data_IF_216327200484
#
_entry.id   IF_216327200484
#
_cell.length_a   1.000
_cell.length_b   1.000
_cell.length_c   1.000
_cell.angle_alpha   90.00
_cell.angle_beta   90.00
_cell.angle_gamma   90.00
#
_symmetry.space_group_name_H-M   'P 1'
#
loop_
_entity.id
_entity.type
_entity.pdbx_description
1 polymer ?
#
# COMPACT_ATOMS: atom_id res chain seq x y z
N UNK A 1 -28.19 -24.62 25.29
CA UNK A 1 -27.66 -23.15 23.88
C UNK A 1 -27.18 -22.58 25.14
N UNK A 2 -26.38 -21.53 25.29
CA UNK A 2 -25.77 -20.39 25.78
C UNK A 2 -24.54 -20.12 25.90
N UNK A 3 -23.90 -19.78 24.84
CA UNK A 3 -22.68 -19.09 25.22
C UNK A 3 -22.35 -17.61 23.97
N UNK A 4 -22.46 -16.25 24.55
CA UNK A 4 -21.54 -15.37 25.20
C UNK A 4 -20.88 -14.57 24.59
N UNK A 5 -22.10 -13.81 24.03
CA UNK A 5 -21.72 -12.24 23.41
C UNK A 5 -20.87 -11.54 24.28
N UNK A 6 -19.48 -10.97 23.86
CA UNK A 6 -19.18 -9.84 24.04
C UNK A 6 -17.17 -10.14 24.48
N UNK A 7 -16.79 -9.52 23.18
CA UNK A 7 -15.63 -8.55 24.05
C UNK A 7 -15.70 -7.96 22.64
N UNK A 8 -16.02 -6.57 22.41
CA UNK A 8 -15.07 -5.46 23.45
C UNK A 8 -13.93 -4.73 22.92
N UNK A 9 -14.36 -3.63 21.72
CA UNK A 9 -13.65 -3.05 20.61
C UNK A 9 -14.57 -1.63 20.88
N UNK A 10 -14.14 -0.85 22.19
CA UNK A 10 -14.68 0.11 22.28
C UNK A 10 -13.65 1.69 21.32
N UNK A 11 -14.06 1.33 19.89
CA UNK A 11 -13.81 2.05 18.58
C UNK A 11 -14.27 3.61 19.10
N UNK A 12 -14.00 4.17 19.92
CA UNK A 12 -14.33 5.90 19.72
C UNK A 12 -14.27 6.12 18.64
N UNK A 13 -15.55 6.80 18.22
CA UNK A 13 -14.85 7.77 16.63
C UNK A 13 -13.93 8.44 16.68
N UNK A 14 -12.62 8.44 16.31
CA UNK A 14 -11.64 9.13 15.69
C UNK A 14 -12.13 10.10 14.73
N UNK A 15 -12.63 11.06 15.15
CA UNK A 15 -12.79 12.52 14.11
C UNK A 15 -11.56 12.57 13.78
N UNK A 16 -12.22 12.44 12.39
CA UNK A 16 -11.12 12.15 11.08
C UNK A 16 -11.45 13.35 10.01
N UNK A 17 -10.93 14.59 10.20
CA UNK A 17 -11.02 15.43 8.86
C UNK A 17 -10.93 14.79 7.73
N UNK A 18 -11.70 14.69 6.77
CA UNK A 18 -11.57 14.46 5.68
C UNK A 18 -10.36 15.47 4.77
N UNK A 19 -10.02 15.01 3.69
CA UNK A 19 -8.98 16.06 2.57
C UNK A 19 -9.68 17.46 2.56
N UNK A 20 -11.17 17.55 2.21
CA UNK A 20 -11.44 18.65 1.75
C UNK A 20 -11.56 19.55 3.02
N UNK A 21 -12.17 18.97 4.42
CA UNK A 21 -11.93 19.51 5.45
C UNK A 21 -10.07 20.01 6.25
N UNK A 22 -9.33 19.45 5.81
CA UNK A 22 -7.92 19.76 5.84
C UNK A 22 -7.53 20.75 4.98
N UNK A 23 -7.91 20.64 3.86
CA UNK A 23 -7.29 21.76 3.00
C UNK A 23 -8.37 22.69 3.93
N UNK A 24 -9.14 23.22 3.94
CA UNK A 24 -10.20 24.44 4.20
C UNK A 24 -9.55 24.87 5.88
N UNK A 25 -9.15 23.59 7.04
CA UNK A 25 -8.73 24.14 7.83
C UNK A 25 -7.16 24.53 8.08
N UNK A 26 -6.24 24.12 6.92
CA UNK A 26 -5.01 24.74 6.48
C UNK A 26 -4.92 25.97 5.85
N UNK A 27 -6.05 26.28 5.21
CA UNK A 27 -6.38 27.39 4.20
C UNK A 27 -5.95 28.63 5.49
N UNK A 28 -7.02 28.48 6.65
CA UNK A 28 -6.93 29.52 7.53
C UNK A 28 -5.93 30.37 7.98
N UNK A 29 -4.82 29.84 8.62
CA UNK A 29 -3.43 30.46 9.12
C UNK A 29 -3.16 30.73 7.83
N UNK A 30 -3.34 30.28 6.61
CA UNK A 30 -2.55 30.54 4.96
C UNK A 30 -2.80 32.18 4.81
N UNK A 31 -4.14 32.25 4.68
CA UNK A 31 -4.59 33.66 4.50
C UNK A 31 -4.29 34.65 5.56
N UNK A 32 -4.09 34.39 6.92
CA UNK A 32 -3.50 35.38 7.97
C UNK A 32 -2.17 35.97 7.26
N UNK A 33 -1.66 34.62 6.69
CA UNK A 33 0.00 34.74 7.09
C UNK A 33 0.26 35.57 6.01
N UNK A 34 -0.45 35.56 4.53
CA UNK A 34 -0.45 36.09 3.07
C UNK A 34 -0.64 37.65 3.38
N UNK A 35 -2.12 37.56 3.66
CA UNK A 35 -2.43 39.32 4.23
C UNK A 35 -1.80 40.08 4.84
N UNK A 36 -1.47 39.77 6.25
CA UNK A 36 -0.09 40.29 7.01
C UNK A 36 1.13 40.41 6.61
N UNK A 37 1.71 39.44 5.59
CA UNK A 37 2.86 40.46 5.01
C UNK A 37 2.69 41.15 3.72
N UNK A 38 1.65 41.00 3.46
CA UNK A 38 0.98 41.70 2.16
C UNK A 38 0.86 43.14 2.51
N UNK A 39 0.22 43.62 3.88
CA UNK A 39 -0.15 44.41 4.45
C UNK A 39 1.66 45.27 5.10
N UNK A 40 1.96 44.36 5.50
CA UNK A 40 3.91 44.80 6.12
C UNK A 40 4.57 45.39 4.90
N UNK A 41 4.72 44.70 3.69
CA UNK A 41 5.38 44.74 2.46
C UNK A 41 4.32 46.45 1.91
N UNK A 42 3.12 46.36 1.67
CA UNK A 42 2.72 47.67 1.33
C UNK A 42 3.10 48.87 2.00
N UNK A 43 2.93 48.78 3.57
CA UNK A 43 3.67 49.53 4.52
C UNK A 43 5.11 50.30 4.31
N UNK A 44 5.79 48.89 4.02
CA UNK A 44 7.15 49.88 3.91
C UNK A 44 7.51 50.21 2.67
N UNK A 45 6.49 49.96 1.52
CA UNK A 45 6.93 51.15 0.55
C UNK A 45 6.58 52.11 0.54
N UNK A 46 5.55 52.68 1.22
CA UNK A 46 5.42 54.50 1.44
C UNK A 46 4.14 54.23 1.10
N UNK A 47 3.44 53.45 0.06
CA UNK A 47 2.11 53.34 -0.71
C UNK A 47 1.18 53.85 0.28
N UNK A 48 0.17 54.54 0.33
CA UNK A 48 -1.30 54.71 0.78
C UNK A 48 -2.32 53.71 0.65
N UNK A 49 -2.21 52.64 1.62
CA UNK A 49 -2.80 51.61 1.37
C UNK A 49 -4.25 51.52 2.31
N UNK A 50 -4.87 50.99 1.81
CA UNK A 50 -6.12 50.24 2.98
C UNK A 50 -5.85 49.00 3.37
N UNK A 51 -5.89 49.10 4.71
CA UNK A 51 -5.30 47.91 5.57
C UNK A 51 -6.55 46.84 5.59
N UNK A 52 -7.53 46.73 4.69
CA UNK A 52 -8.14 45.96 4.69
C UNK A 52 -7.96 44.98 3.12
N UNK A 53 -7.36 45.92 2.43
CA UNK A 53 -7.44 45.58 0.91
C UNK A 53 -6.57 43.84 0.76
N UNK A 54 -5.65 43.79 1.52
CA UNK A 54 -4.65 42.60 1.41
C UNK A 54 -5.84 40.90 2.01
N UNK A 55 -6.35 41.42 2.68
CA UNK A 55 -7.34 40.48 3.41
C UNK A 55 -8.46 40.19 2.24
N UNK A 56 -9.33 41.32 1.55
CA UNK A 56 -10.17 40.65 0.76
C UNK A 56 -9.48 40.34 -0.46
N UNK A 57 -8.04 40.05 -0.96
CA UNK A 57 -7.34 39.31 -2.03
C UNK A 57 -7.26 38.05 -1.46
N UNK A 58 -6.88 38.06 -0.23
CA UNK A 58 -6.73 36.58 0.62
C UNK A 58 -7.97 35.54 0.52
N UNK A 59 -8.83 36.65 1.10
CA UNK A 59 -9.82 35.52 1.51
C UNK A 59 -10.88 35.03 0.12
N UNK A 60 -10.71 36.17 -0.58
CA UNK A 60 -11.59 35.71 -1.97
C UNK A 60 -11.16 34.44 -2.49
N UNK A 61 -9.82 34.67 -2.77
CA UNK A 61 -8.77 33.52 -3.66
C UNK A 61 -9.44 32.62 -2.59
N UNK A 62 -8.86 32.45 -1.40
CA UNK A 62 -9.00 31.08 -0.35
C UNK A 62 -10.38 30.64 -0.35
N UNK A 63 -11.63 31.35 -0.29
CA UNK A 63 -12.94 30.82 -0.67
C UNK A 63 -13.37 29.91 -1.56
N UNK A 64 -12.51 30.62 -3.18
CA UNK A 64 -12.91 29.86 -3.81
C UNK A 64 -11.88 28.39 -4.44
N UNK A 65 -10.82 28.83 -4.01
CA UNK A 65 -9.89 27.04 -3.92
C UNK A 65 -10.30 26.25 -2.89
N UNK A 66 -10.84 26.45 -2.05
CA UNK A 66 -11.49 25.44 -0.93
C UNK A 66 -12.79 25.13 -1.48
N UNK A 67 -14.19 25.52 -2.12
CA UNK A 67 -14.99 25.56 -2.94
C UNK A 67 -14.76 24.76 -4.21
N UNK A 68 -13.93 25.11 -5.15
CA UNK A 68 -13.40 24.16 -5.89
C UNK A 68 -12.36 22.81 -5.76
N UNK A 69 -12.05 22.72 -4.10
CA UNK A 69 -10.89 21.77 -4.09
C UNK A 69 -11.78 20.39 -4.33
N UNK A 70 -12.75 20.18 -3.63
CA UNK A 70 -13.52 18.82 -4.31
C UNK A 70 -13.43 18.11 -5.37
N UNK A 71 -13.63 18.85 -6.69
CA UNK A 71 -13.48 19.06 -8.30
C UNK A 71 -12.30 18.50 -8.50
N UNK A 72 -11.00 19.19 -7.45
CA UNK A 72 -9.47 17.77 -7.88
C UNK A 72 -9.95 16.75 -6.93
N UNK A 73 -10.38 16.57 -5.68
CA UNK A 73 -10.33 15.29 -5.57
C UNK A 73 -11.43 13.86 -6.03
N UNK A 74 -12.41 14.56 -7.41
CA UNK A 74 -13.02 13.92 -7.82
C UNK A 74 -12.07 13.35 -8.99
N UNK A 75 -11.59 14.48 -9.75
CA UNK A 75 -10.49 14.43 -10.87
C UNK A 75 -8.97 12.93 -10.20
N UNK A 76 -8.87 12.94 -8.93
CA UNK A 76 -7.76 12.05 -8.29
C UNK A 76 -8.73 11.00 -8.42
N UNK A 77 -9.63 10.64 -8.07
CA UNK A 77 -10.30 9.11 -8.24
C UNK A 77 -10.67 8.41 -9.53
N UNK A 78 -10.72 9.53 -10.55
CA UNK A 78 -10.74 9.31 -11.93
C UNK A 78 -9.71 8.96 -12.76
N UNK A 79 -8.53 9.30 -11.94
CA UNK A 79 -7.37 9.75 -13.19
C UNK A 79 -5.93 9.34 -11.57
N UNK A 80 -6.16 8.20 -10.93
CA UNK A 80 -5.35 8.45 -9.59
C UNK A 80 -4.17 8.20 -10.20
N UNK A 81 -3.15 9.16 -9.14
CA UNK A 81 -1.78 9.06 -9.34
C UNK A 81 -0.33 7.77 -8.74
N UNK A 82 -1.56 6.84 -8.21
CA UNK A 82 -0.55 5.79 -7.29
C UNK A 82 -1.26 4.21 -8.25
N UNK A 83 -1.26 4.60 -9.62
CA UNK A 83 -1.78 3.40 -10.18
C UNK A 83 -0.60 3.08 -11.41
N UNK A 84 -1.06 2.37 -12.07
CA UNK A 84 0.01 1.97 -13.68
C UNK A 84 0.04 2.95 -14.58
N UNK A 85 -0.84 3.74 -14.65
CA UNK A 85 -1.05 4.65 -15.77
C UNK A 85 -0.58 6.40 -15.18
N UNK A 86 0.35 6.13 -14.30
CA UNK A 86 1.30 7.40 -14.00
C UNK A 86 1.35 8.44 -14.57
N UNK A 87 2.09 7.87 -15.89
CA UNK A 87 2.18 9.16 -16.76
C UNK A 87 1.37 10.11 -18.04
N UNK A 88 -0.13 9.03 -17.87
CA UNK A 88 -1.23 9.55 -18.49
C UNK A 88 -1.64 10.24 -17.44
N UNK A 89 -2.02 9.78 -16.30
CA UNK A 89 -2.81 10.29 -15.03
C UNK A 89 -1.73 11.78 -14.79
N UNK A 90 -0.09 11.95 -14.91
CA UNK A 90 0.28 13.34 -14.93
C UNK A 90 0.10 14.37 -15.96
N UNK A 91 -0.27 13.67 -17.14
CA UNK A 91 -0.46 14.79 -18.32
C UNK A 91 -2.01 15.15 -18.54
N UNK A 92 -2.81 14.53 -17.68
CA UNK A 92 -4.33 14.53 -17.48
C UNK A 92 -4.03 16.12 -16.49
N UNK A 93 -3.61 16.06 -14.92
CA UNK A 93 -3.54 16.48 -13.94
C UNK A 93 -2.74 17.98 -14.52
N UNK A 94 -1.92 17.90 -15.57
CA UNK A 94 -1.29 19.28 -16.11
C UNK A 94 -2.31 19.66 -16.79
N UNK A 95 -2.99 18.82 -17.87
CA UNK A 95 -3.93 19.79 -18.63
C UNK A 95 -5.10 20.36 -18.09
N UNK A 96 -5.67 19.69 -16.69
CA UNK A 96 -6.99 20.14 -16.32
C UNK A 96 -6.35 21.11 -15.29
N UNK A 97 -5.06 21.76 -14.42
CA UNK A 97 -4.92 22.99 -14.27
C UNK A 97 -5.00 24.02 -14.94
N UNK A 98 -5.07 23.96 -16.20
CA UNK A 98 -5.57 24.95 -16.98
C UNK A 98 -7.20 25.39 -16.60
N UNK A 99 -8.03 24.52 -17.00
CA UNK A 99 -9.13 25.03 -16.79
C UNK A 99 -9.68 25.51 -15.08
N UNK A 100 -9.27 24.66 -14.20
CA UNK A 100 -8.76 24.94 -12.55
C UNK A 100 -8.71 26.16 -12.63
N UNK A 101 -7.29 26.71 -13.21
CA UNK A 101 -7.24 28.36 -13.11
C UNK A 101 -8.07 29.20 -13.91
N UNK A 102 -8.74 28.94 -14.53
CA UNK A 102 -9.62 29.94 -15.01
C UNK A 102 -10.93 29.97 -14.85
N UNK A 103 -11.71 29.16 -14.01
CA UNK A 103 -12.33 28.87 -13.36
C UNK A 103 -12.20 30.03 -11.94
N UNK A 104 -10.87 29.21 -11.49
CA UNK A 104 -10.66 30.08 -10.00
C UNK A 104 -10.77 31.64 -10.20
N UNK A 105 -9.86 32.57 -11.10
CA UNK A 105 -9.77 33.53 -11.74
C UNK A 105 -11.19 33.92 -11.74
N UNK A 106 -12.26 33.33 -12.95
CA UNK A 106 -13.20 34.27 -13.22
C UNK A 106 -13.98 33.60 -12.21
N UNK A 107 -14.37 33.02 -10.79
CA UNK A 107 -14.96 33.24 -9.72
C UNK A 107 -14.37 34.24 -8.71
N UNK A 108 -13.13 34.52 -8.89
CA UNK A 108 -12.36 35.22 -8.04
C UNK A 108 -12.94 36.78 -8.05
N UNK A 109 -12.42 36.80 -9.64
CA UNK A 109 -12.43 38.54 -9.79
C UNK A 109 -13.70 39.16 -9.86
N UNK A 110 -14.73 38.97 -9.71
CA UNK A 110 -16.23 39.38 -9.57
C UNK A 110 -16.23 39.48 -8.04
N UNK A 111 -15.71 38.04 -7.04
CA UNK A 111 -16.09 38.04 -6.34
C UNK A 111 -14.97 39.40 -5.33
N UNK A 112 -14.24 39.90 -5.84
CA UNK A 112 -13.05 41.24 -5.92
C UNK A 112 -13.94 42.19 -5.94
N UNK A 113 -14.01 42.32 -7.40
CA UNK A 113 -15.11 43.68 -7.68
C UNK A 113 -16.14 43.86 -6.67
N UNK A 114 -17.08 42.81 -6.59
CA UNK A 114 -18.17 43.02 -5.39
C UNK A 114 -17.62 44.07 -4.26
N UNK A 115 -16.20 43.12 -3.66
CA UNK A 115 -15.78 43.31 -2.54
C UNK A 115 -15.49 45.02 -2.13
N UNK A 116 -15.14 45.32 -3.71
CA UNK A 116 -14.16 46.86 -3.62
C UNK A 116 -15.83 48.21 -4.06
N UNK A 117 -16.47 47.16 -4.85
CA UNK A 117 -17.91 48.30 -5.10
C UNK A 117 -18.48 48.42 -4.13
N UNK A 118 -18.66 47.31 -2.83
CA UNK A 118 -19.34 48.13 -1.68
C UNK A 118 -18.69 49.04 -0.92
N UNK A 119 -16.89 49.33 -1.66
CA UNK A 119 -16.20 50.10 -0.49
C UNK A 119 -16.39 51.66 -1.42
N UNK A 120 -16.83 51.75 -2.78
CA UNK A 120 -16.31 52.65 -4.01
C UNK A 120 -15.08 52.46 -4.16
N UNK A 121 -14.39 51.75 -3.88
CA UNK A 121 -12.57 51.81 -4.65
C UNK A 121 -12.82 51.18 -5.92
N UNK A 122 -11.58 51.90 -6.77
CA UNK A 122 -11.55 51.34 -8.01
C UNK A 122 -10.90 49.93 -7.90
N UNK A 123 -10.67 48.87 -8.30
CA UNK A 123 -10.26 47.48 -9.00
C UNK A 123 -9.91 47.08 -10.38
N UNK A 124 -8.93 47.10 -10.69
CA UNK A 124 -8.21 46.61 -11.79
C UNK A 124 -7.46 45.66 -11.86
N UNK A 125 -8.07 44.47 -11.70
CA UNK A 125 -7.12 43.14 -11.56
C UNK A 125 -6.21 43.10 -12.81
N UNK A 126 -6.79 43.36 -14.14
CA UNK A 126 -5.99 43.23 -15.79
C UNK A 126 -5.22 44.19 -15.97
N UNK A 127 -4.74 44.97 -15.56
CA UNK A 127 -3.65 46.60 -15.35
C UNK A 127 -2.41 45.80 -15.90
N UNK A 128 -1.88 44.30 -15.68
CA UNK A 128 -1.00 44.51 -16.54
C UNK A 128 -0.86 43.68 -17.49
N UNK A 129 -2.32 43.66 -18.51
CA UNK A 129 -2.31 42.99 -19.60
C UNK A 129 -2.93 41.57 -19.12
N UNK A 130 -4.14 41.51 -20.17
CA UNK A 130 -4.82 40.17 -19.86
C UNK A 130 -4.27 38.41 -20.14
N UNK A 131 -3.60 38.64 -21.28
CA UNK A 131 -2.34 37.12 -20.84
C UNK A 131 -1.23 37.16 -19.98
N UNK A 132 -0.37 38.41 -19.56
CA UNK A 132 0.19 38.31 -18.56
C UNK A 132 -0.22 38.09 -17.21
N UNK A 133 -1.28 38.45 -16.91
CA UNK A 133 -1.89 38.35 -15.88
C UNK A 133 -2.35 36.76 -15.55
N UNK A 134 -3.20 36.52 -16.72
CA UNK A 134 -3.60 34.78 -16.68
C UNK A 134 -2.26 34.08 -16.69
N UNK A 135 -1.26 34.17 -17.20
CA UNK A 135 0.24 32.96 -16.63
C UNK A 135 0.37 33.01 -15.63
N UNK A 136 0.34 34.79 -15.23
CA UNK A 136 0.90 34.48 -13.70
C UNK A 136 0.12 33.74 -12.66
N UNK A 137 -1.13 33.81 -12.63
CA UNK A 137 -2.49 33.37 -12.10
C UNK A 137 -2.18 31.43 -12.49
N UNK A 138 -2.36 31.30 -13.48
CA UNK A 138 -1.81 30.31 -14.06
C UNK A 138 -1.03 29.51 -13.14
N UNK A 139 0.21 29.94 -13.28
CA UNK A 139 1.39 30.06 -12.58
C UNK A 139 1.24 28.99 -10.70
N UNK A 140 0.76 29.90 -10.65
CA UNK A 140 0.50 30.27 -9.12
C UNK A 140 -1.15 29.02 -8.49
N UNK A 141 -2.10 28.81 -9.41
CA UNK A 141 -2.78 27.91 -9.51
C UNK A 141 -1.99 25.94 -9.72
N UNK A 142 -1.34 26.73 -10.49
CA UNK A 142 -0.34 25.21 -10.79
C UNK A 142 -0.03 24.45 -9.28
N UNK A 143 0.48 25.20 -8.76
CA UNK A 143 0.82 24.92 -7.31
C UNK A 143 -0.29 24.58 -6.64
N UNK A 144 -0.76 25.38 -6.31
CA UNK A 144 -2.06 25.25 -4.82
C UNK A 144 -2.42 23.84 -5.63
N UNK A 145 -2.75 23.71 -7.15
CA UNK A 145 -3.71 22.26 -8.13
C UNK A 145 -2.75 21.49 -7.35
N UNK A 146 -1.57 21.64 -7.50
CA UNK A 146 -0.99 19.81 -6.95
C UNK A 146 -0.78 19.91 -5.58
N UNK A 147 -0.90 21.24 -4.41
CA UNK A 147 -1.04 20.73 -3.32
C UNK A 147 -1.73 19.70 -3.00
N UNK A 148 -3.28 20.18 -3.96
CA UNK A 148 -4.32 19.73 -3.37
C UNK A 148 -4.41 17.97 -4.50
N UNK A 149 -4.38 18.02 -5.27
CA UNK A 149 -3.63 16.81 -5.79
C UNK A 149 -2.93 15.73 -5.02
N UNK A 150 -1.62 16.25 -4.30
CA UNK A 150 -1.13 15.50 -3.26
C UNK A 150 -1.53 15.13 -2.12
N UNK A 151 -2.63 16.02 -1.40
CA UNK A 151 -3.42 15.82 -0.49
C UNK A 151 -4.25 14.77 -0.26
N UNK A 152 -5.56 14.90 -1.57
CA UNK A 152 -6.14 13.79 -2.29
C UNK A 152 -5.64 12.09 -1.96
N UNK A 153 -4.10 12.72 -2.77
CA UNK A 153 -3.61 11.19 -3.13
C UNK A 153 -2.94 10.74 -2.28
N UNK A 154 -2.54 10.99 -1.24
CA UNK A 154 -2.18 11.16 0.44
C UNK A 154 -3.30 10.17 1.51
N UNK A 155 -4.45 11.07 1.07
CA UNK A 155 -5.57 10.27 1.76
C UNK A 155 -6.02 9.27 1.42
N UNK A 156 -6.42 9.06 0.04
CA UNK A 156 -6.41 7.82 -0.48
C UNK A 156 -5.37 6.59 -0.30
N UNK A 157 -4.08 7.20 -0.50
CA UNK A 157 -3.14 5.92 0.15
C UNK A 157 -3.21 5.79 1.39
N UNK A 158 -3.15 6.39 2.48
CA UNK A 158 -4.01 6.45 4.06
C UNK A 158 -5.29 5.68 3.65
N UNK A 159 -6.05 5.59 3.42
CA UNK A 159 -7.03 4.87 3.78
C UNK A 159 -6.78 3.32 2.90
N UNK A 160 -6.20 3.16 1.90
CA UNK A 160 -5.74 2.03 1.50
C UNK A 160 -4.82 1.15 1.97
N UNK A 161 -3.95 1.97 3.01
CA UNK A 161 -3.16 1.06 3.68
C UNK A 161 -3.83 0.89 5.36
N UNK A 162 -4.79 1.39 5.59
CA UNK A 162 -5.64 1.00 6.83
C UNK A 162 -7.01 0.13 6.59
N UNK A 163 -7.52 0.18 5.12
CA UNK A 163 -7.93 -0.90 4.40
C UNK A 163 -7.44 -2.25 4.32
N UNK A 164 -6.34 -2.29 3.86
CA UNK A 164 -5.35 -3.32 3.70
C UNK A 164 -5.49 -4.07 5.64
N UNK A 165 -6.18 -5.47 5.08
CA UNK A 165 -5.96 -6.66 5.90
C UNK A 165 -4.71 -6.21 7.10
N UNK A 166 -4.77 -6.32 8.04
CA UNK A 166 -3.97 -6.78 9.07
C UNK A 166 -3.18 -8.02 8.59
N UNK A 167 -1.90 -8.50 8.18
CA UNK A 167 -1.45 -9.70 8.34
C UNK A 167 -1.96 -10.49 9.05
N UNK A 168 -2.98 -11.15 8.67
CA UNK A 168 -3.71 -12.73 9.30
C UNK A 168 -3.22 -13.25 10.45
N UNK A 169 -2.69 -12.44 11.79
CA UNK A 169 -2.23 -13.37 13.00
C UNK A 169 -2.99 -14.12 13.72
N UNK A 170 -4.42 -15.03 13.33
CA UNK A 170 -5.35 -15.76 13.04
C UNK A 170 -5.14 -16.64 12.48
N UNK A 171 -4.57 -16.30 11.24
CA UNK A 171 -4.12 -17.83 10.31
C UNK A 171 -2.56 -18.24 11.40
N UNK A 172 -2.64 -18.72 12.36
CA UNK A 172 -1.45 -19.57 12.51
C UNK A 172 -0.74 -20.39 11.68
N UNK A 173 -0.29 -21.37 11.86
CA UNK A 173 0.73 -22.15 10.69
C UNK A 173 -0.30 -23.42 10.33
N UNK A 174 -0.56 -23.55 8.99
CA UNK A 174 -1.90 -24.09 8.42
C UNK A 174 -1.28 -25.77 8.61
N UNK A 175 -1.62 -26.04 9.60
CA UNK A 175 -1.71 -27.32 10.43
C UNK A 175 -2.39 -28.34 8.93
N UNK A 176 -1.15 -29.56 8.12
CA UNK A 176 -1.73 -30.36 7.58
C UNK A 176 -2.49 -31.57 7.89
N UNK A 177 -3.56 -31.88 7.89
CA UNK A 177 -4.20 -33.27 8.44
C UNK A 177 -3.75 -34.19 7.73
N UNK A 178 -3.62 -35.15 8.95
CA UNK A 178 -2.49 -36.36 8.80
C UNK A 178 -3.76 -37.85 8.99
N UNK A 179 -4.16 -38.24 8.19
CA UNK A 179 -5.31 -39.37 9.10
C UNK A 179 -3.93 -40.99 9.32
N UNK A 180 -4.05 -41.50 10.21
CA UNK A 180 -2.65 -42.80 10.26
C UNK A 180 -3.50 -43.39 11.36
N UNK A 181 -3.77 -44.85 10.77
CA UNK A 181 -4.25 -45.50 11.84
C UNK A 181 -5.87 -45.58 12.70
N UNK A 182 -6.26 -44.89 12.03
CA UNK A 182 -7.26 -44.23 12.97
C UNK A 182 -7.56 -43.42 14.08
N UNK A 183 -6.63 -42.54 13.88
CA UNK A 183 -6.08 -40.87 14.23
C UNK A 183 -5.63 -40.37 13.59
N UNK A 184 -6.06 -38.91 13.84
CA UNK A 184 -6.33 -37.63 12.74
C UNK A 184 -5.15 -36.89 13.67
N UNK A 185 -3.61 -36.64 13.01
CA UNK A 185 -2.67 -35.92 13.12
C UNK A 185 -2.89 -34.33 12.39
N UNK A 186 -2.82 -33.44 13.14
CA UNK A 186 -2.34 -31.62 12.78
C UNK A 186 -1.21 -31.76 12.79
N UNK A 187 -0.20 -32.27 11.79
CA UNK A 187 1.05 -31.31 11.59
C UNK A 187 1.32 -29.67 11.44
N UNK A 188 2.06 -29.75 11.78
CA UNK A 188 2.82 -28.00 10.99
C UNK A 188 3.51 -28.60 9.97
N UNK A 189 3.58 -27.85 8.45
CA UNK A 189 4.30 -28.18 7.21
C UNK A 189 5.75 -28.16 7.94
N UNK A 190 6.67 -27.43 8.97
CA UNK A 190 7.76 -26.91 9.34
C UNK A 190 8.37 -28.65 10.28
N UNK A 191 7.48 -29.39 10.94
CA UNK A 191 7.14 -31.13 11.43
C UNK A 191 7.70 -31.72 10.79
N UNK A 192 8.09 -31.81 9.30
CA UNK A 192 7.91 -32.88 8.55
C UNK A 192 9.11 -32.90 7.75
N UNK A 193 9.84 -33.57 8.15
CA UNK A 193 11.14 -34.24 8.02
C UNK A 193 11.48 -34.03 6.44
N UNK A 194 10.98 -35.64 5.95
CA UNK A 194 10.61 -36.15 4.63
C UNK A 194 9.52 -37.00 4.67
N UNK A 195 9.11 -37.94 3.53
CA UNK A 195 8.12 -38.62 3.18
C UNK A 195 9.14 -39.57 2.10
N UNK A 196 8.55 -40.97 2.58
CA UNK A 196 8.84 -42.57 2.03
C UNK A 196 8.28 -42.84 1.21
N UNK A 197 8.15 -43.47 0.27
CA UNK A 197 6.86 -44.44 -0.72
C UNK A 197 7.46 -45.54 -0.10
N UNK A 198 6.02 -45.87 0.59
CA UNK A 198 6.08 -47.36 1.08
C UNK A 198 4.82 -48.30 0.07
N UNK A 199 5.20 -48.93 -0.97
CA UNK A 199 4.11 -49.43 -1.77
C UNK A 199 3.14 -48.35 -2.00
N UNK A 200 1.41 -48.96 -1.65
CA UNK A 200 0.48 -48.07 -1.60
C UNK A 200 0.42 -47.26 -0.52
N UNK A 201 1.13 -47.02 0.07
CA UNK A 201 1.65 -46.07 1.17
C UNK A 201 2.39 -44.88 1.20
N UNK A 202 2.42 -43.72 2.05
CA UNK A 202 3.53 -42.76 2.21
C UNK A 202 4.01 -42.99 3.70
N UNK A 203 4.91 -43.30 4.14
CA UNK A 203 5.56 -42.51 5.74
C UNK A 203 6.03 -41.37 5.63
N UNK A 204 5.41 -40.49 6.40
CA UNK A 204 5.60 -39.39 7.06
C UNK A 204 6.63 -39.43 7.71
N UNK A 205 7.84 -38.60 8.16
CA UNK A 205 9.00 -38.62 9.20
C UNK A 205 8.55 -37.68 10.18
N UNK A 206 8.31 -37.54 10.61
CA UNK A 206 8.42 -36.38 11.99
C UNK A 206 10.06 -36.49 12.94
N UNK A 207 10.53 -35.46 13.63
CA UNK A 207 11.05 -35.33 15.28
C UNK A 207 10.29 -36.43 16.05
N UNK A 208 9.01 -36.46 15.93
CA UNK A 208 8.36 -37.54 16.78
C UNK A 208 8.18 -38.79 16.87
N UNK A 209 8.53 -39.05 15.22
CA UNK A 209 8.61 -40.46 14.54
C UNK A 209 7.69 -40.35 13.46
N UNK A 210 7.16 -41.83 12.97
CA UNK A 210 7.08 -42.14 11.57
C UNK A 210 5.32 -42.53 11.67
N UNK A 211 4.93 -41.80 10.68
CA UNK A 211 3.35 -42.36 10.03
C UNK A 211 3.07 -42.73 8.90
N UNK A 212 2.60 -43.86 9.08
CA UNK A 212 1.93 -44.64 7.59
C UNK A 212 0.36 -44.13 6.84
N UNK A 213 0.28 -43.76 5.77
CA UNK A 213 -0.59 -42.99 4.65
C UNK A 213 -0.83 -43.80 3.86
N UNK A 214 -2.15 -43.69 3.34
CA UNK A 214 -3.12 -44.24 2.57
C UNK A 214 -2.81 -43.23 1.52
N UNK A 215 -1.99 -43.46 0.74
CA UNK A 215 -1.89 -42.13 -0.24
C UNK A 215 -0.80 -42.57 -1.01
N UNK A 216 -0.15 -41.53 -2.52
CA UNK A 216 0.59 -41.96 -3.00
C UNK A 216 1.88 -40.39 -2.93
N UNK A 217 3.20 -41.00 -3.22
CA UNK A 217 3.85 -39.67 -2.62
C UNK A 217 3.50 -38.58 -4.28
N UNK A 218 2.94 -38.87 -5.31
CA UNK A 218 2.97 -38.55 -6.22
C UNK A 218 1.76 -37.06 -5.68
N UNK A 219 0.85 -37.47 -4.96
CA UNK A 219 -0.45 -36.63 -4.27
C UNK A 219 0.20 -35.80 -3.38
N UNK A 220 1.10 -36.20 -2.44
CA UNK A 220 1.62 -35.82 -1.31
C UNK A 220 2.54 -34.81 -2.07
N UNK A 221 3.17 -34.91 -2.99
CA UNK A 221 4.15 -33.59 -4.16
C UNK A 221 3.17 -32.50 -4.11
N UNK A 222 2.41 -33.26 -4.90
CA UNK A 222 1.06 -31.92 -5.40
C UNK A 222 0.46 -30.60 -4.21
N UNK A 223 0.16 -31.49 -3.35
CA UNK A 223 -0.64 -31.21 -1.92
C UNK A 223 0.64 -30.27 -1.20
N UNK A 224 2.09 -30.46 -0.92
CA UNK A 224 2.94 -29.53 -0.65
C UNK A 224 3.12 -28.94 -1.06
N UNK A 225 3.07 -29.01 -2.74
CA UNK A 225 3.72 -27.90 -3.62
C UNK A 225 2.68 -26.53 -3.93
N UNK A 226 1.18 -27.08 -3.63
CA UNK A 226 -0.08 -26.67 -3.98
C UNK A 226 0.10 -25.01 -3.16
N UNK A 227 0.37 -25.95 -1.93
CA UNK A 227 0.48 -24.89 -0.37
C UNK A 227 1.53 -23.56 -0.73
N UNK A 228 3.03 -24.27 -1.32
CA UNK A 228 4.42 -23.28 -1.55
C UNK A 228 3.83 -22.09 -2.61
N UNK A 229 2.93 -22.30 -3.57
CA UNK A 229 2.89 -21.16 -4.14
C UNK A 229 1.51 -20.30 -3.52
N UNK A 230 0.59 -20.79 -3.23
CA UNK A 230 -0.43 -20.03 -2.40
C UNK A 230 0.19 -19.41 -1.98
N UNK A 231 1.10 -18.94 -0.85
CA UNK A 231 1.78 -17.67 -0.57
C UNK A 231 2.56 -16.76 -1.06
N UNK A 232 2.55 -16.50 -2.17
CA UNK A 232 3.71 -15.99 -3.21
C UNK A 232 2.95 -14.87 -3.61
N UNK A 233 2.87 -13.72 -2.28
CA UNK A 233 2.35 -12.48 -2.76
C UNK A 233 3.35 -11.54 -3.38
N UNK A 234 3.59 -10.82 -3.96
CA UNK A 234 4.30 -9.75 -4.29
C UNK A 234 4.55 -9.28 -3.45
N UNK A 235 5.11 -8.87 -2.28
CA UNK A 235 5.37 -7.78 -1.23
C UNK A 235 6.36 -6.49 -2.00
N UNK A 236 6.23 -5.69 -2.37
CA UNK A 236 6.17 -4.36 -2.88
C UNK A 236 7.78 -3.65 -2.00
N UNK A 237 8.04 -4.89 -0.94
CA UNK A 237 9.22 -4.20 -0.40
C UNK A 237 9.85 -5.03 0.13
N UNK A 238 11.05 -5.07 -0.06
CA UNK A 238 12.22 -6.00 -1.05
C UNK A 238 12.87 -6.21 0.67
N UNK A 239 12.31 -6.65 1.83
CA UNK A 239 13.29 -6.65 2.81
C UNK A 239 12.57 -8.27 3.19
N UNK A 240 13.62 -8.85 3.32
CA UNK A 240 13.96 -10.45 3.54
C UNK A 240 13.48 -10.52 4.78
N UNK A 241 11.91 -10.92 5.57
CA UNK A 241 11.66 -11.46 6.14
C UNK A 241 12.52 -12.57 6.73
N UNK A 242 13.49 -12.37 8.22
CA UNK A 242 14.27 -13.66 8.58
C UNK A 242 13.13 -13.82 10.29
N UNK A 243 12.23 -14.09 9.61
CA UNK A 243 11.28 -15.02 10.71
C UNK A 243 11.42 -16.24 10.48
N UNK A 244 11.39 -17.06 12.09
CA UNK A 244 11.51 -18.51 12.24
C UNK A 244 10.50 -19.56 11.54
N UNK A 245 9.43 -18.69 10.79
CA UNK A 245 7.98 -19.21 10.28
C UNK A 245 8.43 -19.92 8.78
N UNK A 246 10.16 -19.81 8.66
CA UNK A 246 10.74 -20.39 7.53
C UNK A 246 9.57 -21.11 6.53
N UNK A 247 9.42 -20.62 5.05
CA UNK A 247 8.20 -21.08 4.12
C UNK A 247 9.09 -22.90 4.02
N UNK A 248 8.04 -23.78 4.52
CA UNK A 248 8.24 -25.22 4.22
C UNK A 248 8.58 -25.69 2.47
N UNK A 249 10.13 -25.69 2.01
CA UNK A 249 10.20 -26.03 0.90
C UNK A 249 10.97 -27.53 0.77
N UNK A 250 9.29 -27.86 0.18
CA UNK A 250 9.74 -29.68 -0.46
C UNK A 250 10.28 -29.67 -1.40
N UNK A 251 10.91 -30.88 -1.61
CA UNK A 251 11.67 -31.17 -2.79
C UNK A 251 12.02 -32.75 -2.88
N UNK A 252 11.90 -33.06 -4.42
CA UNK A 252 11.64 -34.42 -4.50
C UNK A 252 13.13 -34.92 -4.60
N UNK A 253 13.59 -35.89 -4.15
CA UNK A 253 14.88 -35.92 -3.99
C UNK A 253 15.44 -37.44 -4.61
N UNK A 254 14.17 -37.90 -4.68
CA UNK A 254 14.34 -39.71 -5.43
C UNK A 254 12.64 -40.15 -5.83
N UNK A 255 12.78 -40.84 -7.23
CA UNK A 255 11.44 -41.53 -7.27
C UNK A 255 10.34 -41.79 -6.23
N UNK A 256 10.80 -42.14 -4.95
CA UNK A 256 10.29 -42.75 -3.87
C UNK A 256 10.72 -41.65 -2.30
N UNK A 257 11.46 -40.48 -2.72
CA UNK A 257 11.36 -39.90 -1.24
C UNK A 257 11.35 -38.12 -1.89
N UNK A 258 10.27 -37.66 -0.85
CA UNK A 258 10.22 -36.12 -0.35
C UNK A 258 11.16 -35.34 0.50
N UNK A 259 11.68 -34.58 0.56
CA UNK A 259 12.35 -33.71 2.10
C UNK A 259 11.85 -32.02 2.14
N UNK A 260 12.24 -32.36 3.13
CA UNK A 260 11.82 -30.91 3.73
C UNK A 260 13.44 -29.82 3.95
N UNK A 261 13.82 -28.99 2.55
CA UNK A 261 14.73 -28.26 2.65
C UNK A 261 15.36 -27.96 4.32
N UNK A 262 14.73 -26.95 5.01
CA UNK A 262 15.13 -26.79 5.96
C UNK A 262 15.54 -27.56 6.96
N UNK A 263 15.37 -28.88 6.85
CA UNK A 263 16.09 -29.98 7.21
C UNK A 263 17.34 -30.73 7.20
N UNK A 264 17.52 -29.94 5.86
CA UNK A 264 18.84 -30.72 5.37
C UNK A 264 20.02 -29.98 6.13
N UNK A 265 21.02 -30.49 7.10
CA UNK A 265 22.05 -30.27 7.48
C UNK A 265 23.35 -30.24 6.48
N UNK A 266 23.88 -31.38 5.79
CA UNK A 266 24.41 -31.36 4.77
C UNK A 266 24.34 -32.37 3.67
N UNK A 267 24.85 -31.99 2.61
CA UNK A 267 24.65 -32.41 1.16
C UNK A 267 26.06 -33.24 1.11
N UNK A 268 26.46 -34.28 0.83
CA UNK A 268 27.66 -34.69 0.03
C UNK A 268 27.18 -35.86 -1.66
N UNK A 269 27.70 -35.51 -2.16
CA UNK A 269 28.04 -36.22 -3.65
C UNK A 269 28.77 -37.22 -3.64
N UNK A 270 28.27 -38.35 -4.17
CA UNK A 270 29.08 -39.23 -4.48
C UNK A 270 29.83 -39.56 -4.91
N UNK A 271 30.90 -40.43 -5.95
CA UNK A 271 31.63 -40.80 -7.11
C UNK A 271 31.18 -41.38 -8.36
N UNK A 272 29.46 -42.06 -8.09
CA UNK A 272 28.58 -42.26 -9.18
C UNK A 272 27.99 -41.10 -9.53
N UNK A 273 27.93 -40.05 -8.76
CA UNK A 273 26.92 -38.56 -9.20
C UNK A 273 25.88 -38.60 -8.27
N UNK A 274 25.64 -39.56 -7.39
CA UNK A 274 24.29 -39.47 -6.75
C UNK A 274 24.69 -38.49 -5.73
N UNK A 275 23.78 -38.61 -4.86
CA UNK A 275 23.90 -37.51 -3.52
C UNK A 275 23.44 -37.96 -1.83
N UNK A 276 24.41 -38.27 -0.88
CA UNK A 276 23.35 -38.24 0.31
C UNK A 276 23.08 -37.21 1.20
N UNK A 277 22.42 -37.05 1.57
CA UNK A 277 21.55 -35.53 2.24
C UNK A 277 21.48 -36.56 4.30
N UNK A 278 22.46 -35.70 5.01
CA UNK A 278 22.12 -35.64 6.52
C UNK A 278 20.72 -34.71 6.96
N UNK A 279 20.42 -35.32 7.51
CA UNK A 279 18.90 -34.19 8.30
C UNK A 279 19.22 -33.60 9.43
N UNK A 280 18.68 -33.19 10.11
CA UNK A 280 18.21 -31.95 11.15
C UNK A 280 18.12 -33.26 12.26
N UNK A 281 17.75 -34.29 12.33
CA UNK A 281 17.52 -35.41 13.62
C UNK A 281 18.49 -36.52 13.17
N UNK A 282 19.24 -36.16 12.42
CA UNK A 282 20.86 -37.23 11.59
C UNK A 282 20.30 -38.41 11.11
N UNK A 283 19.32 -38.18 10.33
CA UNK A 283 18.44 -39.33 9.45
C UNK A 283 19.44 -39.37 8.37
N UNK A 284 19.96 -40.55 7.32
CA UNK A 284 21.42 -39.74 5.81
C UNK A 284 20.11 -40.71 5.13
N UNK A 285 19.70 -39.90 4.37
CA UNK A 285 18.67 -39.88 3.02
C UNK A 285 19.85 -40.06 1.75
N UNK A 286 19.55 -41.10 1.07
CA UNK A 286 20.29 -41.68 -0.50
C UNK A 286 19.35 -40.31 -1.74
N UNK A 287 19.62 -39.37 -2.12
CA UNK A 287 18.52 -39.08 -3.94
C UNK A 287 19.83 -39.33 -4.73
N UNK A 288 18.66 -39.26 -5.71
CA UNK A 288 19.50 -39.94 -7.55
C UNK A 288 19.79 -38.26 -7.96
N UNK A 289 21.12 -38.25 -8.71
CA UNK A 289 21.72 -37.02 -10.09
C UNK A 289 20.57 -36.71 -10.47
N UNK A 290 19.17 -37.82 -10.84
CA UNK A 290 18.14 -36.68 -11.68
C UNK A 290 17.76 -35.92 -11.12
N UNK A 291 17.27 -36.27 -9.55
CA UNK A 291 16.89 -34.92 -8.83
C UNK A 291 17.35 -33.59 -8.26
N UNK A 292 18.53 -33.75 -8.30
CA UNK A 292 19.39 -32.67 -8.28
C UNK A 292 18.96 -31.23 -8.23
N UNK A 293 18.68 -31.17 -9.55
CA UNK A 293 18.13 -29.65 -10.01
C UNK A 293 17.40 -29.21 -9.05
N UNK A 294 16.22 -29.66 -8.14
CA UNK A 294 15.33 -28.91 -7.32
C UNK A 294 16.04 -29.03 -6.18
N UNK A 295 17.63 -29.13 -5.93
CA UNK A 295 17.92 -28.62 -4.27
C UNK A 295 19.06 -27.44 -4.55
N UNK A 296 18.44 -26.56 -5.65
CA UNK A 296 19.28 -25.23 -6.16
C UNK A 296 18.29 -24.33 -5.98
#
# INVERSE_FOLDING_TARGET
>A
MTTGRQSGASGRPRFRLGPWASIALVTIPVVLVNATSDLIEMQRSGLTVHTVEPFIWEITSAAVLVLMAPLVGWAVKRWPLLGPRLPLALLIHAGLSVPFSLAHVGAMVPAREAAYAVRGWPYDFFSGGLWVTLLYEWRKDLITYGIFVGVYTAYAWWAAREAAPAPDASRGPERIEVKAGGRTLFLLPGEILWLEAAGNYVTLHTAGGSHLLRATLADWGKRLSARDSARTNPDISGQIETSPDAKPDFVRIHRSRIVNRHHIRETRTTSSGDFELTLSNGAMLTGSRRFRSGLG
#
